data_IF_096161172415
#
_entry.id   IF_096161172415
#
_cell.length_a   1.000
_cell.length_b   1.000
_cell.length_c   1.000
_cell.angle_alpha   90.00
_cell.angle_beta   90.00
_cell.angle_gamma   90.00
#
_symmetry.space_group_name_H-M   'P 1'
#
loop_
_entity.id
_entity.type
_entity.pdbx_description
1 polymer ?
#
# COMPACT_ATOMS: atom_id res chain seq x y z
N UNK A 1 12.96 -0.74 12.95
CA UNK A 1 14.18 -0.32 12.85
C UNK A 1 14.83 -0.85 14.46
N UNK A 2 16.01 -0.97 14.49
CA UNK A 2 16.58 -1.62 16.15
C UNK A 2 17.55 -0.62 16.62
N UNK A 3 18.17 -1.01 18.57
CA UNK A 3 19.38 0.08 18.01
C UNK A 3 18.49 1.59 18.82
N UNK A 4 17.25 1.96 18.93
CA UNK A 4 16.99 3.22 19.15
C UNK A 4 17.07 3.68 20.52
N UNK A 5 17.77 2.99 21.35
CA UNK A 5 18.53 3.07 22.41
C UNK A 5 19.76 4.02 22.29
N UNK A 6 20.40 3.83 21.18
CA UNK A 6 22.17 4.05 21.00
C UNK A 6 21.81 5.62 20.05
N UNK A 7 20.86 6.14 19.80
CA UNK A 7 20.55 7.46 19.13
C UNK A 7 20.45 8.33 20.07
N UNK A 8 21.26 9.31 19.65
CA UNK A 8 20.58 10.90 20.67
C UNK A 8 19.31 11.57 19.86
N UNK A 9 18.36 11.72 20.92
CA UNK A 9 17.04 12.24 20.21
C UNK A 9 16.60 13.67 20.89
N UNK A 10 16.25 14.34 20.13
CA UNK A 10 15.19 15.34 19.76
C UNK A 10 13.46 14.87 19.81
N UNK A 11 12.81 16.35 19.58
CA UNK A 11 11.34 15.76 19.92
C UNK A 11 11.31 15.50 18.16
N UNK A 12 11.97 15.96 17.45
CA UNK A 12 12.02 15.61 15.64
C UNK A 12 12.82 14.28 15.01
N UNK A 13 13.70 13.72 16.29
CA UNK A 13 13.93 12.50 15.49
C UNK A 13 13.83 11.22 14.83
N UNK A 14 12.20 10.86 15.65
CA UNK A 14 11.44 10.09 14.50
C UNK A 14 10.82 10.36 13.77
N UNK A 15 10.59 11.83 13.18
CA UNK A 15 10.17 12.16 12.30
C UNK A 15 11.28 12.31 10.98
N UNK A 16 12.50 12.53 11.34
CA UNK A 16 13.77 12.33 10.38
C UNK A 16 13.91 11.31 10.24
N UNK A 17 13.91 10.36 11.31
CA UNK A 17 14.24 8.98 10.57
C UNK A 17 13.59 8.33 9.81
N UNK A 18 11.93 8.73 10.19
CA UNK A 18 10.83 8.50 9.07
C UNK A 18 10.69 8.42 8.00
N UNK A 19 11.10 9.94 7.50
CA UNK A 19 11.10 10.63 6.16
C UNK A 19 12.40 9.58 5.53
N UNK A 20 13.48 9.59 6.45
CA UNK A 20 14.67 8.97 5.23
C UNK A 20 14.47 8.10 4.76
N UNK A 21 13.91 6.34 6.11
CA UNK A 21 13.80 5.46 5.87
C UNK A 21 12.63 5.29 4.39
N UNK A 22 11.14 6.32 4.35
CA UNK A 22 10.11 6.40 3.47
C UNK A 22 10.93 6.86 1.94
N UNK A 23 12.00 7.68 2.05
CA UNK A 23 12.58 8.19 0.91
C UNK A 23 13.32 6.97 0.40
N UNK A 24 14.21 6.27 1.06
CA UNK A 24 14.41 4.82 0.87
C UNK A 24 13.91 4.08 0.36
N UNK A 25 12.86 3.85 1.12
CA UNK A 25 11.71 2.50 0.59
C UNK A 25 10.68 3.48 -0.47
N UNK A 26 10.50 4.25 -0.75
CA UNK A 26 9.82 5.01 -1.86
C UNK A 26 8.94 3.93 -2.57
N UNK A 27 9.46 2.18 -2.86
CA UNK A 27 8.63 1.30 -3.59
C UNK A 27 7.59 0.96 -2.55
N UNK A 28 7.69 1.33 -1.28
CA UNK A 28 7.07 0.37 -0.44
C UNK A 28 6.43 1.51 0.58
N UNK A 29 5.59 2.25 -0.03
CA UNK A 29 4.92 4.11 0.88
C UNK A 29 4.02 2.71 1.79
N UNK A 30 3.47 1.69 1.95
CA UNK A 30 2.45 1.66 2.66
C UNK A 30 3.07 0.45 4.05
N UNK A 31 4.80 -0.07 3.55
CA UNK A 31 5.33 -0.24 5.11
C UNK A 31 4.98 0.48 6.28
N UNK A 32 4.76 -0.25 7.10
CA UNK A 32 4.17 0.37 8.73
C UNK A 32 5.86 0.35 8.97
N UNK A 33 6.55 1.10 10.02
CA UNK A 33 7.79 1.48 10.58
C UNK A 33 7.65 1.47 11.57
N UNK A 34 8.19 0.96 12.69
CA UNK A 34 8.29 0.83 14.07
C UNK A 34 10.16 1.04 14.61
N UNK A 35 10.36 1.80 15.56
CA UNK A 35 11.51 1.87 16.25
C UNK A 35 11.37 1.73 17.50
N UNK A 36 12.44 0.42 17.77
CA UNK A 36 12.52 -0.48 19.01
C UNK A 36 13.79 -0.49 19.48
N UNK A 37 14.07 -1.20 20.92
CA UNK A 37 15.36 -1.20 21.35
C UNK A 37 15.37 -3.16 21.36
N UNK A 38 15.68 -3.64 21.16
CA UNK A 38 15.68 -5.24 21.80
C UNK A 38 16.91 -5.36 23.38
N UNK A 39 17.54 -4.23 22.73
CA UNK A 39 18.26 -4.81 24.08
C UNK A 39 17.57 -3.29 25.34
N UNK A 40 17.39 -2.99 25.44
CA UNK A 40 16.45 -2.14 26.68
C UNK A 40 15.10 -2.73 27.05
N UNK A 41 14.76 -3.56 26.10
CA UNK A 41 12.92 -3.56 25.47
C UNK A 41 12.46 -2.80 24.95
N UNK A 42 12.84 -1.79 24.97
CA UNK A 42 11.56 -0.47 24.40
C UNK A 42 10.69 -0.87 23.12
N UNK A 43 9.57 -0.72 23.19
CA UNK A 43 8.62 -0.87 22.57
C UNK A 43 8.07 -2.15 21.49
N UNK A 44 9.00 -3.00 22.42
CA UNK A 44 9.09 -4.70 21.92
C UNK A 44 7.28 -4.97 21.82
N UNK A 45 6.57 -4.72 22.69
CA UNK A 45 4.99 -5.25 22.95
C UNK A 45 4.68 -4.63 21.56
N UNK A 46 4.73 -3.30 20.88
CA UNK A 46 4.40 -2.94 19.44
C UNK A 46 4.53 -3.64 18.49
N UNK A 47 5.29 -4.40 18.35
CA UNK A 47 5.87 -5.04 17.39
C UNK A 47 3.83 -6.31 16.98
N UNK A 48 4.01 -6.87 18.07
CA UNK A 48 2.99 -7.66 18.17
C UNK A 48 1.24 -7.43 17.32
N UNK A 49 1.27 -5.75 18.07
CA UNK A 49 -0.01 -4.94 17.80
C UNK A 49 0.04 -5.30 16.01
N UNK A 50 1.25 -4.69 16.09
CA UNK A 50 1.54 -4.26 14.41
C UNK A 50 1.37 -5.47 13.36
N UNK A 51 1.92 -6.73 13.94
CA UNK A 51 1.77 -7.88 13.11
C UNK A 51 0.23 -7.90 13.01
N UNK A 52 -0.74 -7.77 14.58
CA UNK A 52 -2.13 -8.47 14.09
C UNK A 52 -2.82 -7.26 13.31
N UNK A 53 -2.19 -6.28 13.50
CA UNK A 53 -2.96 -5.12 12.06
C UNK A 53 -2.69 -5.53 10.63
N UNK A 54 -1.37 -5.64 10.72
CA UNK A 54 -0.97 -6.21 9.17
C UNK A 54 -1.51 -7.43 8.51
N UNK A 55 -2.04 -9.07 9.90
CA UNK A 55 -2.52 -10.06 9.58
C UNK A 55 -3.72 -9.45 9.26
N UNK A 56 -4.92 -8.75 10.13
CA UNK A 56 -5.89 -8.58 9.50
C UNK A 56 -6.39 -7.71 8.43
N UNK A 57 -5.54 -6.73 7.77
CA UNK A 57 -5.80 -6.02 6.48
C UNK A 57 -5.25 -7.46 5.72
N UNK A 58 -4.47 -8.16 5.63
CA UNK A 58 -4.10 -9.09 4.61
C UNK A 58 -5.22 -10.28 4.30
N UNK A 59 -6.45 -10.48 5.49
CA UNK A 59 -7.17 -10.72 5.36
C UNK A 59 -8.61 -11.02 4.98
N UNK A 60 -8.73 -9.36 4.60
CA UNK A 60 -10.05 -8.47 4.08
C UNK A 60 -10.27 -8.94 3.15
N UNK A 61 -11.74 -9.32 3.01
CA UNK A 61 -12.50 -9.58 1.71
C UNK A 61 -13.12 -8.13 1.40
N UNK A 62 -12.97 -7.34 -0.10
CA UNK A 62 -13.61 -6.14 -0.41
C UNK A 62 -14.98 -6.89 -1.00
N UNK A 63 -16.17 -5.73 -1.19
CA UNK A 63 -17.26 -6.33 -1.59
C UNK A 63 -16.80 -5.55 -3.42
N UNK A 64 -17.44 -6.42 -4.00
CA UNK A 64 -17.13 -6.36 -5.60
C UNK A 64 -17.72 -5.16 -6.29
N UNK A 65 -19.00 -4.27 -5.45
CA UNK A 65 -19.58 -3.19 -6.13
C UNK A 65 -18.18 -1.81 -5.81
N UNK A 66 -18.11 -1.97 -4.48
CA UNK A 66 -17.65 -0.97 -3.44
C UNK A 66 -16.38 -0.80 -4.85
N UNK A 67 -15.44 -2.21 -4.98
CA UNK A 67 -14.57 -2.21 -5.52
C UNK A 67 -14.22 -1.12 -6.79
N UNK A 68 -15.43 -1.39 -7.53
CA UNK A 68 -15.73 -1.02 -9.05
C UNK A 68 -15.65 1.03 -8.86
N UNK A 69 -16.51 0.61 -8.09
CA UNK A 69 -16.57 2.21 -7.66
C UNK A 69 -15.68 3.22 -7.42
N UNK A 70 -14.43 2.60 -6.67
CA UNK A 70 -13.37 2.96 -6.32
C UNK A 70 -12.73 3.15 -7.50
N UNK A 71 -12.52 2.08 -8.50
CA UNK A 71 -11.38 1.94 -9.69
C UNK A 71 -12.30 3.31 -10.55
N UNK A 72 -13.56 2.86 -10.61
CA UNK A 72 -14.23 4.11 -11.54
C UNK A 72 -13.88 5.93 -10.95
N UNK A 73 -13.77 5.80 -10.16
CA UNK A 73 -13.30 7.41 -9.13
C UNK A 73 -11.82 7.58 -9.20
N UNK A 74 -11.35 6.42 -9.54
CA UNK A 74 -9.68 6.32 -10.12
C UNK A 74 -9.17 6.80 -10.85
N UNK A 75 -10.04 6.06 -11.92
CA UNK A 75 -10.14 6.64 -13.39
C UNK A 75 -10.65 7.74 -13.79
N UNK A 76 -11.24 8.14 -13.36
CA UNK A 76 -11.65 9.55 -13.67
C UNK A 76 -10.84 10.75 -12.83
N UNK A 77 -10.34 10.44 -11.96
CA UNK A 77 -9.02 11.12 -11.13
C UNK A 77 -8.10 11.63 -11.82
N UNK A 78 -7.77 10.39 -12.40
CA UNK A 78 -6.68 10.61 -13.78
C UNK A 78 -6.45 9.35 -14.15
N UNK A 79 -6.92 9.64 -15.15
CA UNK A 79 -7.03 9.12 -16.85
C UNK A 79 -5.76 8.05 -16.97
N UNK A 80 -5.75 6.83 -18.01
CA UNK A 80 -4.99 5.91 -18.28
C UNK A 80 -4.50 6.88 -19.14
N UNK A 81 -2.81 6.89 -19.49
CA UNK A 81 -1.86 6.82 -20.69
C UNK A 81 -2.17 6.50 -21.63
N UNK A 82 -2.34 7.44 -22.51
CA UNK A 82 -2.33 7.10 -23.99
C UNK A 82 -1.31 6.25 -24.76
N UNK A 83 -1.19 4.86 -25.35
CA UNK A 83 -0.09 4.40 -26.09
C UNK A 83 0.03 4.18 -27.73
N UNK A 84 0.41 4.86 -28.46
CA UNK A 84 0.06 4.81 -29.98
C UNK A 84 -1.21 4.92 -30.07
N UNK A 85 -1.75 5.99 -29.62
CA UNK A 85 -3.11 6.44 -30.02
C UNK A 85 -4.19 5.54 -29.33
N UNK A 86 -3.92 4.59 -28.72
CA UNK A 86 -4.42 3.33 -27.82
C UNK A 86 -4.79 3.92 -26.36
N UNK A 87 -5.73 4.03 -26.08
CA UNK A 87 -6.18 4.46 -24.32
C UNK A 87 -6.77 2.69 -23.51
N UNK A 88 -6.39 2.46 -22.93
CA UNK A 88 -6.61 1.45 -21.77
C UNK A 88 -7.97 1.77 -21.39
N UNK A 89 -9.12 0.86 -21.15
CA UNK A 89 -10.13 0.20 -20.74
C UNK A 89 -10.69 -0.23 -19.79
N UNK A 90 -10.67 0.08 -18.62
CA UNK A 90 -10.46 -0.96 -17.42
C UNK A 90 -12.29 -0.97 -17.44
N UNK A 91 -12.65 -2.68 -17.61
CA UNK A 91 -13.97 -2.85 -17.73
C UNK A 91 -14.53 -3.20 -16.15
N UNK A 92 -13.83 -3.99 -15.21
CA UNK A 92 -14.52 -4.65 -14.36
C UNK A 92 -12.46 -5.13 -13.56
N UNK A 93 -13.39 -4.83 -11.97
CA UNK A 93 -12.59 -5.54 -11.18
C UNK A 93 -12.73 -6.32 -9.93
N UNK A 94 -12.27 -7.61 -9.89
CA UNK A 94 -13.25 -8.36 -8.57
C UNK A 94 -11.55 -8.51 -7.73
N UNK A 95 -12.04 -9.06 -6.59
CA UNK A 95 -11.04 -9.75 -5.93
C UNK A 95 -10.95 -11.37 -5.99
N UNK A 96 -9.92 -11.87 -6.43
CA UNK A 96 -9.68 -13.09 -6.81
C UNK A 96 -9.30 -14.23 -5.04
N UNK A 97 -8.50 -13.31 -4.80
CA UNK A 97 -8.04 -14.07 -3.39
C UNK A 97 -8.29 -13.16 -2.25
N UNK A 98 -8.02 -13.82 -0.68
CA UNK A 98 -8.16 -13.11 0.01
C UNK A 98 -6.71 -12.72 1.23
N UNK A 99 -5.75 -14.13 0.68
CA UNK A 99 -4.59 -14.17 1.59
C UNK A 99 -3.25 -14.27 0.54
N UNK A 100 -3.01 -13.47 -0.35
CA UNK A 100 -3.09 -12.12 0.43
C UNK A 100 -4.24 -11.33 -0.73
N UNK A 101 -4.23 -10.51 -0.20
CA UNK A 101 -5.96 -10.12 -1.26
C UNK A 101 -5.20 -9.73 -2.75
N UNK A 102 -5.47 -10.40 -3.47
CA UNK A 102 -5.43 -9.98 -4.54
C UNK A 102 -6.62 -10.11 -5.96
N UNK A 103 -6.54 -8.94 -6.92
CA UNK A 103 -7.42 -8.35 -7.60
C UNK A 103 -7.18 -8.50 -9.00
N UNK A 104 -8.26 -8.82 -9.81
CA UNK A 104 -7.92 -8.92 -11.17
C UNK A 104 -8.56 -8.03 -11.73
N UNK A 105 -8.25 -7.14 -12.30
CA UNK A 105 -8.93 -6.63 -13.42
C UNK A 105 -8.81 -6.62 -14.93
N UNK A 106 -10.28 -6.85 -15.14
CA UNK A 106 -10.26 -7.28 -16.88
C UNK A 106 -10.31 -5.78 -17.64
N UNK A 107 -9.35 -5.70 -18.52
CA UNK A 107 -9.04 -4.58 -19.88
C UNK A 107 -9.25 -4.75 -20.64
N UNK A 108 -9.18 -3.81 -21.82
CA UNK A 108 -9.37 -3.82 -23.29
C UNK A 108 -7.77 -4.65 -23.88
N UNK A 109 -6.83 -4.06 -23.47
CA UNK A 109 -5.50 -4.73 -23.96
C UNK A 109 -4.52 -4.84 -22.41
N UNK A 110 -4.32 -5.87 -21.90
CA UNK A 110 -3.15 -5.83 -20.77
C UNK A 110 -1.65 -5.42 -21.01
N UNK A 111 -1.13 -5.35 -22.75
CA UNK A 111 -0.55 -4.55 -22.78
C UNK A 111 -0.33 -3.16 -22.71
N UNK A 112 -1.54 -2.38 -22.82
CA UNK A 112 -1.75 -1.39 -22.35
C UNK A 112 -1.90 -0.23 -20.63
N UNK A 113 -1.78 -1.86 -19.84
CA UNK A 113 -1.54 -1.62 -18.56
C UNK A 113 -0.04 -1.18 -17.79
N UNK A 114 0.08 0.23 -18.26
CA UNK A 114 1.57 0.47 -17.27
C UNK A 114 1.70 0.11 -16.12
N UNK A 115 3.17 -0.09 -15.62
CA UNK A 115 3.26 -0.46 -14.34
C UNK A 115 2.93 1.00 -13.07
N UNK A 116 3.78 1.61 -13.73
CA UNK A 116 2.98 3.44 -13.27
C UNK A 116 1.35 3.82 -12.61
N UNK A 117 0.61 2.98 -13.57
CA UNK A 117 -0.41 3.24 -13.66
C UNK A 117 -1.64 2.25 -12.60
N UNK A 118 -0.74 1.18 -12.73
CA UNK A 118 -1.22 -0.34 -12.02
C UNK A 118 -0.94 0.11 -10.29
N UNK A 119 0.47 0.76 -10.02
CA UNK A 119 0.96 1.00 -9.30
C UNK A 119 -0.39 2.41 -8.06
N UNK A 120 -0.62 3.04 -8.90
CA UNK A 120 -2.22 3.97 -9.37
C UNK A 120 -3.03 3.61 -8.36
N UNK A 121 -3.88 2.33 -9.09
CA UNK A 121 -4.89 2.24 -8.83
C UNK A 121 -4.67 1.21 -7.74
N UNK A 122 -3.86 0.45 -7.11
CA UNK A 122 -3.32 -0.07 -5.97
C UNK A 122 -3.22 0.68 -4.36
N UNK A 123 -2.75 1.90 -5.09
CA UNK A 123 -2.93 2.70 -3.85
C UNK A 123 -4.01 3.06 -3.33
N UNK A 124 -4.77 3.37 -4.41
CA UNK A 124 -6.20 4.10 -4.24
C UNK A 124 -7.22 3.13 -3.82
N UNK A 125 -6.96 1.96 -4.06
CA UNK A 125 -7.34 0.94 -3.50
C UNK A 125 -6.97 0.68 -2.02
N UNK A 126 -5.84 0.78 -1.55
CA UNK A 126 -5.12 0.86 -0.21
C UNK A 126 -5.72 1.92 0.33
N UNK A 127 -6.04 3.27 0.15
CA UNK A 127 -6.82 4.05 0.71
C UNK A 127 -7.92 3.96 1.55
N UNK A 128 -8.37 3.57 0.36
CA UNK A 128 -9.93 3.62 0.61
C UNK A 128 -10.85 2.01 1.24
N UNK A 129 -9.58 1.28 1.63
CA UNK A 129 -10.14 0.16 2.37
C UNK A 129 -9.06 -0.14 3.50
N UNK A 130 -8.16 1.51 3.76
CA UNK A 130 -7.13 1.22 4.86
C UNK A 130 -6.64 0.24 5.26
N UNK A 131 -5.62 -0.78 3.83
CA UNK A 131 -4.98 -1.55 3.41
C UNK A 131 -3.80 -1.01 3.92
N UNK A 132 -2.97 -1.90 4.34
CA UNK A 132 -1.92 -1.40 4.97
C UNK A 132 -0.77 -2.73 4.91
N UNK A 133 0.60 -2.65 4.46
CA UNK A 133 1.17 -3.69 3.96
C UNK A 133 0.88 -4.84 3.47
N UNK A 134 0.16 -4.09 2.41
CA UNK A 134 0.23 -4.97 1.43
C UNK A 134 1.32 -5.33 0.36
N UNK A 135 1.42 -6.65 -0.26
CA UNK A 135 2.45 -6.68 -1.60
C UNK A 135 2.16 -6.07 -2.76
#
# INVERSE_FOLDING_TARGET
>A
VNKWDAIEKDDKTIYRHTEKIRQILSFMPYAEIIFISAKSGQRLNKIFELIDVVIANNSMRVATGVLNEIVTEAVAMQQPPTDKGKRLKLYYITQAAVKPPTFVIFVNDKNLMHFSYTRYLENKIREAFGLRVLP
#
